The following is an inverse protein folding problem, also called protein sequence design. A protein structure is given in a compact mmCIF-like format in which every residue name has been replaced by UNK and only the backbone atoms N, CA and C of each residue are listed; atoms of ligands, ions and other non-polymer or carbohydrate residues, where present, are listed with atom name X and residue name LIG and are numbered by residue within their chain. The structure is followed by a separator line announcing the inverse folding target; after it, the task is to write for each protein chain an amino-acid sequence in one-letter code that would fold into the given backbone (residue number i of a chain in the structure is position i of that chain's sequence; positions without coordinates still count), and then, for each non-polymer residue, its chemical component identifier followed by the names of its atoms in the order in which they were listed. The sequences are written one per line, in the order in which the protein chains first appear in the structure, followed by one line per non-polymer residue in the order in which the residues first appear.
data_IF_054718683481
#
_entry.id   IF_054718683481
#
_cell.length_a   1.000
_cell.length_b   1.000
_cell.length_c   1.000
_cell.angle_alpha   90.00
_cell.angle_beta   90.00
_cell.angle_gamma   90.00
#
_symmetry.space_group_name_H-M   'P 1'
#
loop_
_entity.id
_entity.type
_entity.pdbx_description
1 polymer ?
#
# COMPACT_ATOMS: atom_id res chain seq x y z
N UNK A 1 27.03 -13.38 -15.91
CA UNK A 1 26.47 -12.84 -13.90
C UNK A 1 25.49 -11.88 -14.13
N UNK A 2 24.90 -12.26 -13.04
CA UNK A 2 23.04 -11.38 -13.03
C UNK A 2 23.68 -10.13 -12.15
N UNK A 3 23.24 -9.12 -12.88
CA UNK A 3 22.97 -7.96 -12.15
C UNK A 3 21.69 -7.78 -11.56
N UNK A 4 21.90 -7.86 -10.38
CA UNK A 4 20.46 -7.37 -9.39
C UNK A 4 20.44 -6.30 -9.07
N UNK A 5 19.57 -5.12 -9.68
CA UNK A 5 19.07 -3.80 -9.37
C UNK A 5 18.06 -3.85 -8.28
N UNK A 6 17.97 -3.89 -6.86
CA UNK A 6 17.21 -3.39 -6.22
C UNK A 6 17.02 -1.96 -5.90
N UNK A 7 15.72 -1.87 -6.66
CA UNK A 7 15.11 -0.41 -6.25
C UNK A 7 14.15 -0.67 -4.96
N UNK A 8 13.97 0.61 -3.81
CA UNK A 8 12.91 0.52 -2.65
C UNK A 8 12.25 1.77 -3.47
N UNK A 9 11.47 1.62 -4.28
CA UNK A 9 11.33 2.87 -4.73
C UNK A 9 9.82 2.86 -3.58
N UNK A 10 9.51 4.57 -2.67
CA UNK A 10 8.36 4.73 -1.94
C UNK A 10 7.23 5.36 -2.83
N UNK A 11 5.81 5.19 -2.57
CA UNK A 11 4.81 5.53 -3.63
C UNK A 11 4.73 6.85 -3.59
N UNK A 12 4.50 7.98 -4.11
CA UNK A 12 3.99 9.22 -3.82
C UNK A 12 2.02 9.06 -3.00
N UNK A 13 2.45 9.97 -2.46
CA UNK A 13 1.10 9.66 -1.54
C UNK A 13 0.64 10.73 -1.72
N UNK A 14 -1.08 10.84 -1.62
CA UNK A 14 -1.53 12.35 -0.98
C UNK A 14 -2.97 11.83 -0.39
N UNK A 15 -2.97 12.90 0.39
CA UNK A 15 -3.80 12.91 1.82
C UNK A 15 -4.78 13.92 1.15
N UNK A 16 -6.55 13.80 1.45
CA UNK A 16 -7.56 14.46 1.47
C UNK A 16 -8.35 14.00 2.67
N UNK A 17 -8.68 15.58 3.65
CA UNK A 17 -9.20 14.94 4.95
C UNK A 17 -10.49 15.92 4.76
N UNK A 18 -11.91 15.46 4.92
CA UNK A 18 -13.21 16.27 4.86
C UNK A 18 -13.88 16.05 6.09
N UNK A 19 -13.12 16.52 7.06
CA UNK A 19 -14.23 16.42 8.31
C UNK A 19 -13.10 15.29 9.03
N UNK A 20 -14.58 13.91 9.31
CA UNK A 20 -14.41 12.66 9.77
C UNK A 20 -13.57 11.98 8.47
N UNK A 21 -13.95 12.39 7.20
CA UNK A 21 -13.44 11.55 6.34
C UNK A 21 -12.35 11.71 5.61
N UNK A 22 -11.61 10.30 5.79
CA UNK A 22 -10.04 10.47 4.92
C UNK A 22 -10.19 9.95 3.85
N UNK A 23 -9.28 10.18 2.79
CA UNK A 23 -9.17 9.56 1.79
C UNK A 23 -7.51 9.34 1.53
N UNK A 24 -6.58 8.20 1.56
CA UNK A 24 -5.28 7.96 0.87
C UNK A 24 -5.42 7.84 -0.54
N UNK A 25 -4.64 8.64 -1.63
CA UNK A 25 -4.49 8.21 -2.60
C UNK A 25 -2.50 7.58 -2.91
N UNK A 26 -2.74 7.27 -3.30
CA UNK A 26 -1.25 5.82 -3.34
C UNK A 26 -0.97 6.04 -4.70
N UNK A 27 0.19 6.64 -5.30
CA UNK A 27 0.38 6.28 -6.88
C UNK A 27 1.62 4.76 -7.20
N UNK A 28 1.13 3.99 -7.11
CA UNK A 28 1.93 2.86 -7.78
C UNK A 28 3.01 2.90 -8.65
N UNK A 29 4.03 3.14 -8.65
CA UNK A 29 5.32 3.80 -9.84
C UNK A 29 5.42 2.51 -10.68
N UNK A 30 5.13 2.86 -12.04
CA UNK A 30 5.78 1.82 -13.02
C UNK A 30 4.88 0.86 -13.34
N UNK A 31 3.62 1.12 -13.38
CA UNK A 31 2.40 0.29 -14.10
C UNK A 31 2.57 -0.98 -13.87
N UNK A 32 2.64 -0.96 -12.31
CA UNK A 32 2.58 -2.37 -11.58
C UNK A 32 0.87 -3.00 -11.83
N UNK A 33 0.99 -4.27 -12.24
CA UNK A 33 0.14 -4.74 -12.41
C UNK A 33 -0.58 -5.22 -11.07
N UNK A 34 -2.16 -4.81 -10.78
CA UNK A 34 -2.96 -5.02 -9.98
C UNK A 34 -2.62 -6.17 -8.86
N UNK A 35 -2.55 -7.57 -9.58
CA UNK A 35 -2.31 -8.90 -9.07
C UNK A 35 -0.87 -8.83 -8.20
N UNK A 36 -0.27 -7.93 -8.35
CA UNK A 36 1.15 -7.79 -7.55
C UNK A 36 0.84 -6.93 -6.84
N UNK A 37 0.24 -6.18 -6.47
CA UNK A 37 -0.14 -4.92 -5.30
C UNK A 37 -1.39 -5.72 -4.34
N UNK A 38 -0.50 -5.73 -2.79
CA UNK A 38 -1.47 -6.36 -1.65
C UNK A 38 -1.68 -5.22 -0.90
N UNK A 39 -2.94 -5.00 -0.16
CA UNK A 39 -3.43 -4.17 0.82
C UNK A 39 -3.87 -4.64 2.05
N UNK A 40 -2.98 -4.36 3.22
CA UNK A 40 -3.83 -4.83 4.64
C UNK A 40 -4.02 -3.79 5.56
N UNK A 41 -5.09 -3.97 5.92
CA UNK A 41 -5.53 -2.73 6.91
C UNK A 41 -5.66 -3.54 8.47
N UNK A 42 -6.20 -2.67 9.33
CA UNK A 42 -6.37 -3.21 10.84
C UNK A 42 -7.33 -2.55 11.16
N UNK A 43 -7.40 -2.44 12.57
CA UNK A 43 -8.55 -1.57 13.22
C UNK A 43 -7.52 0.00 12.96
N UNK A 44 -6.36 0.01 13.44
CA UNK A 44 -4.94 1.39 13.38
C UNK A 44 -4.67 1.41 12.41
N UNK A 45 -4.72 0.58 10.88
CA UNK A 45 -3.30 0.49 10.64
C UNK A 45 -3.68 0.39 9.17
N UNK A 46 -2.76 0.84 8.11
CA UNK A 46 -2.74 1.01 6.61
C UNK A 46 -2.03 0.34 6.16
N UNK A 47 -1.54 -0.38 5.29
CA UNK A 47 -0.22 -1.03 4.61
C UNK A 47 -0.23 -1.46 3.18
N UNK A 48 0.35 -1.23 2.67
CA UNK A 48 0.27 -1.30 1.13
C UNK A 48 1.46 -1.64 1.00
N UNK A 49 1.66 -2.71 -0.27
CA UNK A 49 2.77 -3.22 -0.57
C UNK A 49 2.80 -3.71 -2.29
N UNK A 50 3.98 -3.56 -2.95
CA UNK A 50 3.47 -3.71 -4.49
C UNK A 50 5.61 -4.27 -4.67
N UNK A 51 4.66 -5.47 -5.56
CA UNK A 51 6.45 -5.90 -6.24
C UNK A 51 6.10 -5.94 -7.67
N UNK A 52 7.24 -5.58 -8.82
CA UNK A 52 7.49 -6.10 -9.82
C UNK A 52 8.74 -6.60 -9.90
N UNK A 53 8.69 -7.91 -10.70
CA UNK A 53 9.64 -8.33 -11.22
C UNK A 53 9.67 -8.16 -12.59
N UNK A 54 10.53 -7.15 -13.20
CA UNK A 54 10.72 -7.26 -14.63
C UNK A 54 12.07 -8.24 -14.84
N UNK A 55 11.88 -9.71 -15.43
CA UNK A 55 12.84 -10.10 -16.70
C UNK A 55 13.33 -9.65 -17.86
N UNK A 56 14.46 -9.04 -17.97
CA UNK A 56 14.58 -8.75 -19.62
C UNK A 56 16.16 -9.41 -19.82
N UNK A 57 15.45 -10.31 -21.01
CA UNK A 57 16.75 -10.77 -21.79
C UNK A 57 17.11 -9.98 -22.83
N UNK A 58 18.25 -9.39 -22.94
CA UNK A 58 18.98 -8.37 -24.11
C UNK A 58 20.62 -9.01 -24.08
N UNK A 59 21.03 -9.72 -25.82
CA UNK A 59 22.05 -10.01 -25.86
C UNK A 59 23.06 -10.66 -25.04
N UNK A 60 22.41 -11.59 -24.28
CA UNK A 60 23.07 -12.46 -23.15
C UNK A 60 23.48 -11.57 -21.56
N UNK A 61 23.28 -10.49 -21.65
CA UNK A 61 23.16 -10.19 -20.19
C UNK A 61 21.74 -10.14 -19.40
N UNK A 62 21.45 -11.01 -18.53
CA UNK A 62 20.20 -11.22 -17.65
C UNK A 62 20.11 -10.11 -16.44
N UNK A 63 19.12 -9.30 -16.82
CA UNK A 63 19.27 -8.06 -15.77
C UNK A 63 17.56 -8.42 -15.05
N UNK A 64 17.53 -8.63 -13.83
CA UNK A 64 16.44 -8.43 -13.39
C UNK A 64 15.75 -7.49 -12.38
N UNK A 65 15.48 -6.61 -12.63
CA UNK A 65 14.57 -5.88 -12.04
C UNK A 65 13.60 -5.75 -10.79
N UNK A 66 14.37 -5.83 -9.75
CA UNK A 66 13.18 -6.03 -8.64
C UNK A 66 12.69 -4.18 -8.22
N UNK A 67 11.41 -4.13 -9.00
CA UNK A 67 10.69 -2.74 -7.79
C UNK A 67 9.94 -3.29 -6.79
N UNK A 68 9.73 -3.10 -5.44
CA UNK A 68 9.63 -3.26 -4.28
C UNK A 68 9.41 -1.64 -3.61
N UNK A 69 8.20 -1.71 -3.21
CA UNK A 69 7.73 -0.75 -2.51
C UNK A 69 6.75 -0.90 -1.36
N UNK A 70 7.01 -0.25 -0.46
CA UNK A 70 6.01 -0.70 1.02
C UNK A 70 5.57 0.64 1.85
N UNK A 71 4.10 1.16 2.09
CA UNK A 71 3.81 2.28 2.40
C UNK A 71 3.06 1.47 3.61
N UNK A 72 3.47 2.33 4.68
CA UNK A 72 2.27 1.75 6.08
C UNK A 72 1.93 3.26 6.83
N UNK A 73 1.12 3.10 7.21
CA UNK A 73 0.61 4.52 8.55
C UNK A 73 0.09 3.75 9.31
N UNK A 74 0.50 4.34 10.83
CA UNK A 74 -0.79 4.11 11.78
C UNK A 74 -1.14 5.14 11.97
N UNK A 75 -2.35 5.17 12.91
CA UNK A 75 -3.51 6.13 13.50
C UNK A 75 -3.91 6.01 14.42
N UNK A 76 -3.68 6.90 15.96
CA UNK A 76 -4.13 6.94 16.85
C UNK A 76 -5.57 7.03 17.10
N UNK A 77 -5.99 6.63 16.24
CA UNK A 77 -7.91 6.68 16.16
C UNK A 77 -8.44 4.73 15.46
N UNK A 78 -9.96 4.76 15.39
CA UNK A 78 -10.24 3.84 14.66
C UNK A 78 -10.55 4.06 13.18
N UNK A 79 -10.18 2.84 12.33
CA UNK A 79 -10.41 3.46 10.98
C UNK A 79 -12.22 2.77 10.88
N UNK A 80 -13.13 3.43 10.50
CA UNK A 80 -14.15 3.17 10.29
C UNK A 80 -14.61 2.79 8.87
N UNK A 81 -15.54 2.43 8.06
CA UNK A 81 -16.14 1.97 7.14
C UNK A 81 -14.74 2.36 6.05
N UNK A 82 -13.92 1.30 6.16
CA UNK A 82 -13.15 1.48 5.43
C UNK A 82 -13.12 0.65 3.59
N UNK A 83 -13.14 1.65 2.86
CA UNK A 83 -13.10 1.42 1.08
C UNK A 83 -12.26 1.61 0.70
N UNK A 84 -11.47 0.67 -0.64
CA UNK A 84 -10.39 0.42 -1.04
C UNK A 84 -10.70 -0.08 -2.51
N UNK A 85 -9.78 1.12 -3.41
CA UNK A 85 -10.30 1.10 -4.88
C UNK A 85 -8.87 1.33 -5.45
N UNK A 86 -8.77 0.37 -6.58
CA UNK A 86 -7.70 0.34 -7.02
C UNK A 86 -7.91 0.72 -8.51
N UNK A 87 -7.62 2.04 -9.15
CA UNK A 87 -7.47 2.94 -10.52
C UNK A 87 -6.88 3.30 -11.15
N UNK A 88 -6.55 2.89 -12.37
CA UNK A 88 -5.66 3.97 -13.37
C UNK A 88 -4.00 4.00 -12.01
N UNK A 89 -3.44 2.96 -11.68
CA UNK A 89 -1.90 2.67 -11.34
C UNK A 89 -2.08 3.40 -9.53
N UNK A 90 -3.63 3.96 -9.31
CA UNK A 90 -3.42 4.59 -8.08
C UNK A 90 -4.58 3.81 -7.14
N UNK A 91 -3.71 3.18 -5.95
CA UNK A 91 -4.90 2.95 -4.56
C UNK A 91 -5.64 4.25 -3.93
N UNK A 92 -7.07 4.03 -3.90
CA UNK A 92 -7.18 4.83 -3.09
C UNK A 92 -7.75 3.80 -1.66
N UNK A 93 -7.48 4.53 -0.50
CA UNK A 93 -7.69 3.95 0.36
C UNK A 93 -8.96 4.92 1.27
N UNK A 94 -10.19 4.88 1.32
CA UNK A 94 -11.34 6.17 2.14
C UNK A 94 -11.58 5.20 2.77
N UNK A 95 -11.62 6.09 4.33
CA UNK A 95 -12.12 5.45 5.96
C UNK A 95 -12.78 6.93 6.46
N UNK A 96 -13.52 6.86 7.57
CA UNK A 96 -14.13 7.33 8.49
C UNK A 96 -13.01 7.70 9.47
N UNK A 97 -12.59 8.66 10.36
CA UNK A 97 -12.48 8.60 11.73
C UNK A 97 -13.46 7.97 12.72
N UNK A 98 -12.86 6.93 13.43
CA UNK A 98 -13.57 6.36 14.41
C UNK A 98 -13.51 6.81 15.87
N UNK A 99 -13.55 6.18 16.73
CA UNK A 99 -13.05 6.33 18.05
C UNK A 99 -11.29 6.61 18.26
N UNK A 100 -11.19 7.70 18.88
CA UNK A 100 -9.55 8.12 19.46
C UNK A 100 -9.21 6.35 20.37
N UNK A 101 -8.22 6.05 20.06
CA UNK A 101 -7.20 4.36 20.53
C UNK A 101 -6.47 5.35 21.94
N UNK A 102 -7.09 5.09 22.80
CA UNK A 102 -6.54 5.04 24.12
C UNK A 102 -5.29 3.92 23.88
N UNK A 103 -4.49 3.85 24.96
CA UNK A 103 -3.52 2.86 24.78
C UNK A 103 -3.81 1.70 25.72
N UNK A 104 -4.90 1.48 26.19
CA UNK A 104 -5.16 0.12 26.71
C UNK A 104 -5.54 -1.06 26.10
N UNK A 105 -6.68 -0.17 24.31
CA UNK A 105 -7.46 -1.10 23.49
C UNK A 105 -6.14 -1.61 23.01
N UNK A 106 -5.69 -2.65 23.14
CA UNK A 106 -4.21 -3.43 22.39
C UNK A 106 -5.41 -4.84 21.50
N UNK A 107 -6.34 -5.32 22.56
CA UNK A 107 -6.79 -6.26 21.94
C UNK A 107 -7.94 -7.13 21.02
N UNK A 108 -8.01 -6.52 20.05
CA UNK A 108 -9.03 -7.09 18.81
C UNK A 108 -8.02 -6.53 17.69
N UNK A 109 -7.13 -7.18 17.06
CA UNK A 109 -6.41 -7.06 15.87
C UNK A 109 -7.04 -8.02 14.40
N UNK A 110 -7.85 -7.36 13.92
CA UNK A 110 -8.18 -7.84 12.56
C UNK A 110 -7.87 -7.55 11.49
N UNK A 111 -6.82 -8.23 10.89
CA UNK A 111 -6.38 -8.04 9.83
C UNK A 111 -6.84 -8.37 8.89
N UNK A 112 -7.52 -7.09 7.94
CA UNK A 112 -8.44 -7.71 6.89
C UNK A 112 -7.32 -7.10 5.55
N UNK A 113 -7.15 -8.44 4.91
CA UNK A 113 -6.09 -8.47 3.63
C UNK A 113 -6.57 -8.28 2.37
N UNK A 114 -6.72 -7.45 1.40
CA UNK A 114 -6.92 -7.60 0.38
C UNK A 114 -5.79 -7.82 -1.28
N UNK A 115 -6.64 -8.25 -2.04
CA UNK A 115 -5.10 -8.56 -3.04
C UNK A 115 -6.27 -8.61 -4.22
N UNK A 116 -5.53 -7.68 -5.28
CA UNK A 116 -6.52 -7.11 -6.66
C UNK A 116 -6.16 -8.13 -7.97
#
# INVERSE_FOLDING_TARGET
MIEELESTEQPCVNKIINGDGYTYIIKIPNKIKKENIKVEYDKCSFKLKYKKTNRSDSEGAMCSIKNEGTFYRKFDFEIKNPNIEYKDGEVYFKFSKGNELSYENKEDRKVHKLKF
#
